data_IF_247458459119
#
_entry.id   IF_247458459119
#
_cell.length_a   1.000
_cell.length_b   1.000
_cell.length_c   1.000
_cell.angle_alpha   90.00
_cell.angle_beta   90.00
_cell.angle_gamma   90.00
#
_symmetry.space_group_name_H-M   'P 1'
#
loop_
_entity.id
_entity.type
_entity.pdbx_description
1 polymer ?
#
# COMPACT_ATOMS: atom_id res chain seq x y z
N UNK A 1 -3.22 -10.96 -3.84
CA UNK A 1 -1.97 -9.57 -4.50
C UNK A 1 -0.76 -9.58 -4.28
N UNK A 2 -0.63 -10.79 -3.73
CA UNK A 2 0.77 -10.97 -3.64
C UNK A 2 1.27 -11.51 -5.06
N UNK A 3 0.46 -11.63 -5.94
CA UNK A 3 0.66 -12.07 -7.51
C UNK A 3 0.77 -10.46 -8.13
N UNK A 4 0.24 -9.79 -7.64
CA UNK A 4 0.41 -8.15 -7.81
C UNK A 4 1.79 -7.50 -7.67
N UNK A 5 2.22 -8.11 -6.64
CA UNK A 5 3.51 -7.49 -5.96
C UNK A 5 4.72 -8.11 -6.74
N UNK A 6 4.74 -9.64 -6.96
CA UNK A 6 5.94 -10.48 -7.79
C UNK A 6 5.81 -10.26 -8.79
N UNK A 7 4.68 -9.89 -9.78
CA UNK A 7 4.61 -9.60 -11.40
C UNK A 7 5.15 -8.20 -11.39
N UNK A 8 5.03 -7.20 -10.47
CA UNK A 8 5.43 -5.64 -10.75
C UNK A 8 7.06 -5.77 -10.79
N UNK A 9 7.53 -5.06 -11.85
CA UNK A 9 6.87 -4.52 -13.11
C UNK A 9 6.52 -5.78 -14.00
N UNK A 10 5.48 -5.69 -14.39
CA UNK A 10 5.14 -6.55 -15.70
C UNK A 10 5.64 -5.66 -17.08
N UNK A 11 5.99 -4.27 -17.06
CA UNK A 11 6.06 -3.76 -17.98
C UNK A 11 7.19 -2.83 -17.88
N UNK A 12 8.42 -3.11 -18.40
CA UNK A 12 9.58 -2.27 -18.96
C UNK A 12 9.35 -1.62 -20.15
N UNK A 13 8.12 -0.66 -19.52
CA UNK A 13 8.43 0.71 -20.51
C UNK A 13 10.09 1.07 -21.05
N UNK A 14 10.32 1.06 -22.02
CA UNK A 14 11.63 0.95 -22.30
C UNK A 14 11.85 2.95 -22.34
N UNK A 15 11.20 3.23 -21.54
CA UNK A 15 11.51 4.82 -21.72
C UNK A 15 11.06 4.64 -19.97
N UNK A 16 11.02 4.15 -18.99
CA UNK A 16 11.11 4.30 -17.43
C UNK A 16 12.89 3.64 -17.17
N UNK A 17 13.35 4.81 -16.50
CA UNK A 17 13.99 4.71 -15.29
C UNK A 17 14.14 3.37 -14.70
N UNK A 18 15.33 2.74 -14.48
CA UNK A 18 15.04 1.29 -13.60
C UNK A 18 14.81 1.89 -12.30
N UNK A 19 15.81 2.89 -11.69
CA UNK A 19 15.61 3.32 -10.34
C UNK A 19 14.21 3.97 -10.18
N UNK A 20 13.01 4.24 -10.92
CA UNK A 20 11.95 5.01 -10.80
C UNK A 20 11.48 3.73 -10.36
N UNK A 21 11.09 2.60 -11.04
CA UNK A 21 10.95 1.42 -11.27
C UNK A 21 11.10 0.71 -9.93
N UNK A 22 12.07 0.94 -9.51
CA UNK A 22 12.49 -0.28 -7.86
C UNK A 22 11.82 1.06 -7.44
N UNK A 23 11.81 2.16 -6.86
CA UNK A 23 10.76 3.05 -6.23
C UNK A 23 9.22 3.08 -6.47
N UNK A 24 8.66 2.77 -7.59
CA UNK A 24 7.56 2.52 -7.59
C UNK A 24 7.08 0.86 -6.47
N UNK A 25 7.78 -0.16 -7.06
CA UNK A 25 8.00 -1.51 -6.66
C UNK A 25 7.81 -1.32 -4.58
N UNK A 26 8.55 -0.64 -4.65
CA UNK A 26 8.78 -0.09 -2.90
C UNK A 26 7.34 0.35 -2.40
N UNK A 27 6.57 1.89 -3.19
CA UNK A 27 5.67 2.34 -2.66
C UNK A 27 4.20 1.49 -2.98
N UNK A 28 4.26 0.33 -3.93
CA UNK A 28 3.25 -0.53 -4.16
C UNK A 28 3.41 -1.54 -2.98
N UNK A 29 4.94 -2.09 -2.39
CA UNK A 29 4.83 -2.57 -1.54
C UNK A 29 4.38 -2.58 -0.29
N UNK A 30 4.72 -1.37 0.25
CA UNK A 30 4.17 -0.85 1.49
C UNK A 30 2.35 -0.66 1.27
N UNK A 31 1.94 -0.19 0.15
CA UNK A 31 0.50 0.00 -0.23
C UNK A 31 -0.34 -2.17 0.28
N UNK A 32 0.43 -3.06 -0.24
CA UNK A 32 0.06 -4.20 -0.23
C UNK A 32 0.36 -4.68 1.36
N UNK A 33 1.44 -4.64 1.87
CA UNK A 33 1.93 -5.20 3.11
C UNK A 33 1.46 -4.64 4.20
N UNK A 34 1.61 -3.28 4.00
CA UNK A 34 0.98 -2.46 5.17
C UNK A 34 -0.19 -1.96 4.99
N UNK A 35 -1.06 -1.66 3.67
CA UNK A 35 -2.11 -1.15 3.70
C UNK A 35 -1.98 0.29 3.33
N UNK A 36 -0.98 0.79 3.34
CA UNK A 36 -0.98 2.48 2.96
C UNK A 36 -1.21 3.40 2.54
N UNK A 37 -2.28 4.57 3.04
CA UNK A 37 -2.74 5.17 2.00
C UNK A 37 -1.83 6.34 0.89
N UNK A 38 -1.66 6.94 0.07
CA UNK A 38 -1.90 7.44 -0.23
C UNK A 38 -0.74 9.03 0.29
N UNK A 39 -1.82 9.49 1.23
CA UNK A 39 -1.46 10.34 1.95
C UNK A 39 -0.54 10.89 3.12
N UNK A 40 -0.79 8.80 3.52
CA UNK A 40 0.24 8.72 5.08
C UNK A 40 1.85 8.58 3.98
N UNK A 41 1.78 7.80 3.03
CA UNK A 41 2.80 7.86 2.28
C UNK A 41 3.69 9.30 1.92
N UNK A 42 2.93 10.11 1.67
CA UNK A 42 3.94 11.56 1.09
C UNK A 42 3.97 12.30 2.80
N UNK A 43 3.05 11.78 3.66
CA UNK A 43 4.03 12.26 5.03
C UNK A 43 5.64 11.37 5.78
N UNK A 44 5.41 9.82 5.02
CA UNK A 44 6.52 9.14 5.47
C UNK A 44 7.59 10.13 5.18
N UNK A 45 8.59 10.29 6.89
CA UNK A 45 9.93 10.47 6.98
C UNK A 45 11.06 9.28 6.65
N UNK A 46 12.19 9.78 6.33
CA UNK A 46 13.53 8.90 6.72
C UNK A 46 13.46 8.44 8.02
N UNK A 47 13.16 9.12 9.30
CA UNK A 47 13.20 8.39 10.36
C UNK A 47 11.55 7.36 11.06
N UNK A 48 11.18 7.71 10.17
CA UNK A 48 9.91 6.78 10.48
C UNK A 48 9.98 5.51 10.34
N UNK A 49 11.20 5.06 9.30
CA UNK A 49 11.55 4.25 8.59
C UNK A 49 12.80 3.07 9.95
N UNK A 50 12.14 2.18 10.53
CA UNK A 50 13.04 1.39 11.16
C UNK A 50 13.67 0.25 10.88
N UNK A 51 14.12 0.61 9.99
CA UNK A 51 14.71 -0.80 9.23
C UNK A 51 15.39 -1.87 10.10
N UNK A 52 16.60 -1.64 11.45
CA UNK A 52 16.88 -2.43 12.16
C UNK A 52 15.96 -3.07 12.88
N UNK A 53 14.30 -2.59 13.19
CA UNK A 53 13.42 -3.16 13.80
C UNK A 53 12.85 -3.91 12.75
N UNK A 54 12.90 -4.33 11.70
CA UNK A 54 11.72 -4.39 10.47
C UNK A 54 10.31 -3.80 10.94
N UNK A 55 10.39 -2.73 11.45
CA UNK A 55 9.40 -1.64 11.69
C UNK A 55 9.15 -0.35 10.98
N UNK A 56 8.21 0.02 10.39
CA UNK A 56 7.57 1.14 9.33
C UNK A 56 6.63 1.99 10.43
N UNK A 57 6.63 3.20 11.18
CA UNK A 57 6.12 4.13 12.28
C UNK A 57 5.26 5.00 10.74
N UNK A 58 4.22 4.98 11.28
CA UNK A 58 3.06 5.83 10.30
C UNK A 58 2.50 6.72 11.06
N UNK A 59 2.86 8.45 10.68
CA UNK A 59 2.25 9.16 11.46
C UNK A 59 0.73 9.59 10.93
N UNK A 60 -0.02 10.04 12.34
CA UNK A 60 -1.47 10.33 12.30
C UNK A 60 -1.64 11.49 11.18
N UNK A 61 -2.78 11.16 10.25
CA UNK A 61 -3.13 12.62 9.36
C UNK A 61 -4.64 12.71 9.76
N UNK A 62 -5.27 13.74 9.45
CA UNK A 62 -6.64 14.10 9.80
C UNK A 62 -8.05 13.27 9.72
N UNK A 63 -7.62 11.68 8.90
CA UNK A 63 -8.62 10.75 8.95
C UNK A 63 -8.07 9.11 9.61
N UNK A 64 -6.53 9.21 9.52
CA UNK A 64 -6.16 7.62 10.55
C UNK A 64 -5.19 8.45 11.90
N UNK A 65 -5.01 7.52 12.56
CA UNK A 65 -4.13 7.21 13.61
C UNK A 65 -2.91 6.69 13.35
N UNK A 66 -1.70 7.36 13.96
CA UNK A 66 -0.48 7.02 14.19
C UNK A 66 -0.70 5.79 14.60
N UNK A 67 0.31 4.86 13.75
CA UNK A 67 0.52 3.48 13.98
C UNK A 67 1.97 2.71 13.99
N UNK A 68 2.33 1.87 14.29
CA UNK A 68 3.59 0.73 14.14
C UNK A 68 3.40 0.07 13.39
N UNK A 69 4.01 -0.26 12.21
CA UNK A 69 3.63 -1.77 11.27
C UNK A 69 4.66 -2.20 10.92
N UNK A 70 4.86 -3.96 10.92
CA UNK A 70 5.80 -4.45 10.47
C UNK A 70 6.23 -4.54 8.87
N UNK A 71 7.48 -4.33 8.82
CA UNK A 71 7.98 -4.67 7.14
C UNK A 71 8.16 -6.14 7.23
N UNK A 72 7.84 -6.48 5.99
CA UNK A 72 8.55 -7.94 5.54
C UNK A 72 9.63 -7.63 5.21
N UNK A 73 10.59 -9.09 5.58
CA UNK A 73 11.95 -9.60 5.38
C UNK A 73 12.38 -8.99 4.27
N UNK A 74 11.68 -9.02 2.57
CA UNK A 74 12.23 -9.21 1.59
C UNK A 74 11.98 -7.37 1.59
N UNK A 75 11.04 -6.51 2.03
CA UNK A 75 11.09 -5.09 2.10
C UNK A 75 12.18 -4.24 2.47
N UNK A 76 13.00 -5.06 3.63
CA UNK A 76 14.19 -4.50 4.14
C UNK A 76 14.76 -3.88 3.35
N UNK A 77 15.85 -4.65 2.44
CA UNK A 77 16.86 -4.54 1.59
C UNK A 77 16.86 -3.28 0.96
N UNK A 78 15.42 -3.91 -0.61
CA UNK A 78 15.19 -2.54 -0.94
C UNK A 78 15.04 -1.38 -0.66
N UNK A 79 14.52 -1.39 0.39
CA UNK A 79 14.05 0.03 1.46
C UNK A 79 15.48 0.69 1.72
N UNK A 80 16.55 -0.32 1.93
CA UNK A 80 17.72 0.35 2.45
C UNK A 80 18.76 0.94 1.55
N UNK A 81 18.65 0.07 0.31
CA UNK A 81 19.40 0.68 -0.94
C UNK A 81 18.69 2.06 -1.36
N UNK A 82 17.39 2.06 -1.08
CA UNK A 82 16.73 2.96 -1.73
C UNK A 82 17.43 4.49 -0.76
N UNK A 83 17.32 4.49 -0.14
CA UNK A 83 18.00 5.54 0.95
C UNK A 83 19.27 5.70 1.03
N UNK A 84 20.05 4.79 -0.05
CA UNK A 84 21.52 5.05 0.02
C UNK A 84 21.82 5.74 -1.13
N UNK A 85 21.23 5.14 -2.32
CA UNK A 85 20.85 5.75 -3.66
C UNK A 85 20.08 6.81 -4.13
N UNK A 86 18.80 6.39 -4.66
CA UNK A 86 17.89 7.45 -5.21
C UNK A 86 17.55 8.60 -4.15
N UNK A 87 17.26 7.87 -3.01
CA UNK A 87 16.76 8.84 -2.15
C UNK A 87 18.36 9.64 -1.68
N UNK A 88 18.99 9.49 -1.84
CA UNK A 88 20.20 10.80 -1.29
C UNK A 88 20.40 11.66 -3.04
N UNK A 89 20.03 11.15 -3.62
CA UNK A 89 20.38 11.50 -5.39
C UNK A 89 19.40 12.78 -5.32
N UNK A 90 18.08 12.37 -4.44
CA UNK A 90 17.02 13.63 -4.38
C UNK A 90 16.91 14.40 -3.15
N UNK A 91 18.09 14.77 -2.42
CA UNK A 91 18.23 15.19 -1.39
C UNK A 91 18.24 16.30 -1.52
N UNK A 92 18.35 17.32 -3.11
CA UNK A 92 18.30 18.59 -2.82
C UNK A 92 16.48 19.45 -3.46
N UNK A 93 15.93 18.12 -4.25
CA UNK A 93 14.93 18.16 -4.57
C UNK A 93 13.46 17.89 -3.69
N UNK A 94 14.16 16.95 -2.37
CA UNK A 94 12.79 16.98 -1.74
C UNK A 94 13.15 18.23 -0.25
N UNK A 95 12.15 18.53 -0.16
CA UNK A 95 12.01 19.59 0.99
C UNK A 95 12.18 18.47 2.17
N UNK A 96 12.74 18.95 3.10
CA UNK A 96 13.20 18.14 4.27
C UNK A 96 13.58 16.59 4.39
N UNK A 97 12.97 16.31 5.45
CA UNK A 97 13.36 14.75 5.39
C UNK A 97 12.43 13.62 5.24
N UNK A 98 11.46 14.24 4.26
CA UNK A 98 10.14 12.88 3.65
C UNK A 98 11.03 11.81 3.63
N UNK A 99 10.52 10.68 2.89
CA UNK A 99 11.14 9.49 2.41
C UNK A 99 10.35 8.99 1.28
N UNK A 100 9.55 10.33 0.76
CA UNK A 100 9.33 10.22 -1.07
C UNK A 100 9.11 11.47 -1.38
N UNK A 101 9.64 12.15 -2.71
CA UNK A 101 9.33 13.31 -3.07
C UNK A 101 7.71 12.99 -3.68
N UNK A 102 7.22 14.16 -3.06
CA UNK A 102 5.78 13.93 -3.12
C UNK A 102 5.22 14.33 -4.91
N UNK A 103 5.56 15.10 -5.84
CA UNK A 103 5.58 15.45 -6.88
C UNK A 103 5.46 13.67 -7.73
N UNK A 104 7.13 13.24 -7.44
CA UNK A 104 6.94 11.76 -8.19
C UNK A 104 6.39 10.86 -7.63
N UNK A 105 5.61 10.74 -5.81
CA UNK A 105 4.84 9.90 -5.91
C UNK A 105 3.25 10.07 -6.17
N UNK A 106 2.59 11.08 -6.36
CA UNK A 106 1.50 11.51 -7.05
C UNK A 106 1.23 11.48 -8.46
N UNK A 107 2.23 11.48 -9.38
CA UNK A 107 3.18 11.04 -10.53
C UNK A 107 2.75 9.92 -10.82
N UNK A 108 3.60 9.23 -9.25
CA UNK A 108 3.72 7.69 -9.71
C UNK A 108 2.77 6.95 -9.54
N UNK A 109 1.55 7.31 -8.55
CA UNK A 109 0.41 6.47 -8.22
C UNK A 109 -0.55 6.64 -9.67
N UNK A 110 -0.46 7.24 -10.56
CA UNK A 110 -1.15 7.09 -12.06
C UNK A 110 -0.18 5.89 -12.71
N UNK A 111 0.83 6.14 -12.92
CA UNK A 111 1.61 5.04 -13.36
C UNK A 111 1.58 3.44 -13.01
N UNK A 112 1.85 3.27 -11.63
CA UNK A 112 1.89 2.69 -10.95
C UNK A 112 0.45 1.63 -11.52
N UNK A 113 -0.73 2.18 -11.20
CA UNK A 113 -2.07 2.20 -11.61
C UNK A 113 -2.27 1.11 -13.18
N UNK A 114 -1.50 1.88 -13.68
CA UNK A 114 -1.71 1.83 -15.35
C UNK A 114 -1.17 0.61 -15.60
N UNK A 115 0.02 0.63 -15.11
CA UNK A 115 0.98 -0.84 -14.92
C UNK A 115 0.58 -1.79 -14.76
N UNK A 116 -0.28 -1.94 -13.58
CA UNK A 116 -1.21 -3.29 -12.34
C UNK A 116 -2.31 -3.67 -13.51
N UNK A 117 -3.01 -2.69 -14.35
CA UNK A 117 -4.04 -2.51 -14.95
C UNK A 117 -3.86 -3.63 -16.12
N UNK A 118 -2.38 -3.57 -16.67
CA UNK A 118 -2.37 -4.08 -17.81
C UNK A 118 -2.02 -5.62 -17.46
N UNK A 119 -2.19 -6.28 -16.58
CA UNK A 119 -2.08 -7.51 -15.88
C UNK A 119 -3.02 -8.17 -15.08
N UNK A 120 -3.71 -6.85 -14.18
CA UNK A 120 -4.52 -7.22 -13.66
C UNK A 120 -5.87 -6.12 -13.95
N UNK A 121 -6.82 -6.28 -15.07
CA UNK A 121 -7.72 -5.25 -15.51
C UNK A 121 -8.52 -4.97 -14.98
N UNK A 122 -9.52 -6.23 -13.82
CA UNK A 122 -10.23 -5.71 -12.78
C UNK A 122 -10.04 -4.66 -11.64
N UNK A 123 -8.72 -4.72 -11.41
CA UNK A 123 -8.02 -3.23 -10.60
C UNK A 123 -8.81 -2.03 -11.17
N UNK A 124 -10.23 -1.42 -10.90
CA UNK A 124 -10.59 -0.22 -10.90
C UNK A 124 -10.16 0.98 -10.54
N UNK A 125 -9.65 0.41 -8.89
CA UNK A 125 -9.24 1.79 -8.09
C UNK A 125 -7.86 1.45 -6.87
N UNK A 126 -7.28 1.97 -6.69
CA UNK A 126 -5.81 1.79 -5.66
C UNK A 126 -6.49 1.49 -4.42
N UNK A 127 -7.63 1.86 -4.35
CA UNK A 127 -8.80 1.72 -2.85
C UNK A 127 -9.22 0.48 -2.78
N UNK A 128 -9.30 -0.67 -4.01
CA UNK A 128 -9.41 -1.78 -3.86
C UNK A 128 -8.25 -2.63 -3.48
N UNK A 129 -7.41 -2.34 -3.29
CA UNK A 129 -5.83 -2.72 -2.97
C UNK A 129 -5.89 -2.80 -1.35
N UNK A 130 -5.81 -1.36 -0.99
CA UNK A 130 -6.24 -1.38 0.72
C UNK A 130 -7.54 -2.09 1.34
N UNK A 131 -8.52 -1.82 0.61
CA UNK A 131 -9.96 -3.23 0.80
C UNK A 131 -9.45 -4.61 1.07
N UNK A 132 -8.92 -5.32 0.22
CA UNK A 132 -8.86 -6.09 0.35
C UNK A 132 -7.41 -6.40 0.98
N UNK A 133 -6.60 -5.53 1.30
CA UNK A 133 -5.77 -5.95 2.50
C UNK A 133 -6.64 -5.80 3.70
N UNK A 134 -7.49 -5.03 4.24
CA UNK A 134 -7.76 -4.88 5.22
C UNK A 134 -9.07 -5.83 5.59
N UNK A 135 -9.79 -6.13 4.63
CA UNK A 135 -10.42 -7.73 4.53
C UNK A 135 -9.49 -8.88 4.57
N UNK A 136 -8.47 -9.43 3.97
CA UNK A 136 -7.62 -10.05 4.11
C UNK A 136 -7.05 -10.17 5.85
N UNK A 137 -6.93 -8.93 6.36
CA UNK A 137 -6.52 -9.39 7.57
C UNK A 137 -7.86 -9.71 8.65
N UNK A 138 -8.80 -8.78 8.44
CA UNK A 138 -10.35 -9.78 9.28
C UNK A 138 -9.83 -11.08 9.43
N UNK A 139 -9.51 -11.80 8.51
CA UNK A 139 -9.61 -13.33 8.81
C UNK A 139 -8.69 -13.35 9.81
N UNK A 140 -7.61 -13.16 9.87
CA UNK A 140 -6.32 -13.55 10.86
C UNK A 140 -6.37 -12.82 12.23
N UNK A 141 -6.69 -11.65 12.18
CA UNK A 141 -6.32 -10.44 13.46
C UNK A 141 -7.91 -10.00 13.89
N UNK A 142 -8.22 -9.99 14.93
CA UNK A 142 -9.63 -9.46 15.39
C UNK A 142 -9.61 -8.28 15.12
N UNK A 143 -11.15 -7.42 15.22
CA UNK A 143 -11.18 -5.84 14.74
C UNK A 143 -10.52 -5.05 15.28
N UNK A 144 -10.16 -4.73 16.70
CA UNK A 144 -9.68 -3.79 17.30
C UNK A 144 -7.93 -3.97 16.10
N UNK A 145 -7.14 -4.72 16.73
CA UNK A 145 -6.30 -5.38 15.85
C UNK A 145 -6.23 -4.32 14.71
N UNK A 146 -7.09 -5.01 13.69
CA UNK A 146 -7.49 -4.36 12.46
C UNK A 146 -7.48 -2.75 12.34
N UNK A 147 -8.54 -2.41 13.00
CA UNK A 147 -8.49 -0.70 13.50
C UNK A 147 -7.60 -0.47 13.23
N UNK A 148 -5.98 -0.47 14.62
CA UNK A 148 -5.25 -0.34 14.57
C UNK A 148 -4.51 -0.55 13.60
N UNK A 149 -4.10 -1.48 12.67
CA UNK A 149 -3.14 -1.61 11.37
C UNK A 149 -3.60 -1.13 10.23
N UNK A 150 -5.15 -0.60 10.25
CA UNK A 150 -5.46 0.27 9.06
C UNK A 150 -5.29 1.86 9.61
N UNK A 151 -5.27 2.17 10.78
CA UNK A 151 -5.43 3.57 11.61
C UNK A 151 -6.58 3.79 11.24
N UNK A 152 -7.24 3.31 11.56
CA UNK A 152 -9.21 3.81 11.83
C UNK A 152 -9.45 4.50 12.98
N UNK A 153 -9.76 5.44 12.69
CA UNK A 153 -10.47 6.31 14.53
C UNK A 153 -11.81 5.51 14.87
N UNK A 154 -12.21 4.99 14.00
CA UNK A 154 -13.17 4.35 14.85
C UNK A 154 -13.57 3.14 14.54
N UNK A 155 -14.07 2.03 15.19
CA UNK A 155 -13.92 0.65 14.74
C UNK A 155 -15.21 0.71 13.54
N UNK A 156 -16.37 1.27 13.78
CA UNK A 156 -17.31 0.89 12.64
C UNK A 156 -16.63 1.20 11.05
N UNK A 157 -15.31 1.67 10.97
CA UNK A 157 -14.73 2.12 9.80
C UNK A 157 -14.09 0.92 9.06
N UNK A 158 -13.84 -0.12 10.29
CA UNK A 158 -13.17 -1.20 10.00
C UNK A 158 -14.35 -2.40 9.90
N UNK A 159 -15.38 -2.34 10.54
CA UNK A 159 -16.33 -3.01 10.47
C UNK A 159 -17.24 -3.16 9.19
N UNK A 160 -16.94 -1.64 8.45
CA UNK A 160 -17.77 -2.23 7.25
C UNK A 160 -17.34 -3.21 6.40
N UNK A 161 -16.03 -3.19 6.02
CA UNK A 161 -15.22 -4.03 5.35
C UNK A 161 -15.67 -6.12 5.91
N UNK A 162 -16.29 -6.03 6.50
CA UNK A 162 -16.78 -7.60 7.10
C UNK A 162 -18.47 -7.69 6.50
N UNK A 163 -19.01 -6.41 6.56
CA UNK A 163 -20.42 -6.53 6.36
C UNK A 163 -20.65 -6.53 4.43
N UNK A 164 -19.54 -5.29 3.93
CA UNK A 164 -19.72 -5.47 2.38
C UNK A 164 -19.27 -7.22 1.83
N UNK A 165 -17.90 -7.80 2.52
CA UNK A 165 -17.40 -9.35 2.51
C UNK A 165 -18.92 -9.96 2.63
N UNK A 166 -19.92 -10.09 3.31
CA UNK A 166 -20.77 -11.01 3.52
C UNK A 166 -21.62 -10.56 2.73
N UNK A 167 -22.00 -9.64 2.20
CA UNK A 167 -23.13 -8.54 1.26
C UNK A 167 -22.62 -9.45 -0.57
N UNK A 168 -21.09 -9.22 -0.45
CA UNK A 168 -20.91 -9.40 -2.07
C UNK A 168 -20.73 -11.33 -1.98
N UNK A 169 -20.76 -11.85 -0.90
CA UNK A 169 -20.60 -13.25 -1.03
C UNK A 169 -22.20 -13.76 -1.35
N UNK A 170 -23.11 -12.79 -0.33
CA UNK A 170 -24.31 -13.33 -0.70
C UNK A 170 -26.01 -13.00 -2.37
N UNK A 171 -24.40 -12.17 -2.56
CA UNK A 171 -24.92 -11.37 -4.64
C UNK A 171 -23.95 -12.50 -5.23
N UNK A 172 -23.00 -12.98 -4.97
CA UNK A 172 -22.27 -14.28 -5.66
C UNK A 172 -23.23 -15.77 -5.68
N UNK A 173 -23.98 -16.14 -4.15
CA UNK A 173 -24.35 -17.35 -4.38
C UNK A 173 -26.20 -17.02 -4.81
N UNK A 174 -26.52 -15.81 -5.05
CA UNK A 174 -27.95 -15.48 -5.18
C UNK A 174 -28.09 -15.50 -6.61
N UNK A 175 -26.61 -15.12 -7.47
CA UNK A 175 -26.54 -15.11 -9.30
C UNK A 175 -26.37 -16.81 -9.72
N UNK A 176 -25.84 -17.57 -8.72
CA UNK A 176 -25.29 -18.96 -8.89
C UNK A 176 -26.09 -19.52 -8.75
N UNK A 177 -27.34 -19.68 -7.87
CA UNK A 177 -28.14 -20.63 -7.14
C UNK A 177 -29.22 -20.59 -7.80
N UNK A 178 -29.93 -21.08 -8.55
CA UNK A 178 -31.36 -21.90 -9.24
C UNK A 178 -32.22 -22.31 -8.24
N UNK A 179 -32.62 -21.10 -7.87
CA UNK A 179 -33.93 -21.32 -7.05
C UNK A 179 -34.84 -19.76 -6.96
N UNK A 180 -35.25 -20.11 -8.73
CA UNK A 180 -36.69 -19.71 -8.86
C UNK A 180 -37.63 -20.66 -8.51
#
# INVERSE_FOLDING_TARGET
>A
MNNIYNKFPESKNHWTHGNTLKTYHLILGLRIYQGLQEQELAKLEINHLQLDKGKIYVPSIKRTNKRTLELKPFQILPLHEYLLTERKSLQDEIEGNYLFHKKRLICGMSRIKKMINRYEPRLNNMAQIRASVITNWLQYYNLREVQYMAGHRFVSSTERYRTDNLEDLQKELEKYHPLK
#
